data_IF_376643238558
#
_entry.id   IF_376643238558
#
_cell.length_a   1.000
_cell.length_b   1.000
_cell.length_c   1.000
_cell.angle_alpha   90.00
_cell.angle_beta   90.00
_cell.angle_gamma   90.00
#
_symmetry.space_group_name_H-M   'P 1'
#
loop_
_entity.id
_entity.type
_entity.pdbx_description
1 polymer ?
#
# COMPACT_ATOMS: atom_id res chain seq x y z
N UNK A 1 8.79 -21.40 -2.06
CA UNK A 1 9.11 -21.22 -0.10
C UNK A 1 7.83 -20.62 -0.01
N UNK A 2 7.42 -21.25 1.23
CA UNK A 2 5.66 -20.80 1.95
C UNK A 2 6.24 -19.56 3.09
N UNK A 3 5.41 -18.51 2.95
CA UNK A 3 5.54 -17.29 3.81
C UNK A 3 4.72 -17.89 4.83
N UNK A 4 5.19 -17.48 6.51
CA UNK A 4 3.85 -17.62 7.46
C UNK A 4 3.53 -16.16 7.50
N UNK A 5 2.39 -15.75 7.21
CA UNK A 5 0.57 -15.17 7.38
C UNK A 5 0.27 -15.14 9.06
N UNK A 6 -0.41 -13.64 9.10
CA UNK A 6 -1.00 -13.55 10.55
C UNK A 6 -2.27 -13.30 9.94
N UNK A 7 -3.43 -13.92 10.05
CA UNK A 7 -5.06 -13.55 9.97
C UNK A 7 -5.47 -12.51 11.42
N UNK A 8 -4.61 -11.86 11.33
CA UNK A 8 -4.80 -10.96 12.72
C UNK A 8 -3.76 -9.74 12.76
N UNK A 9 -3.28 -9.34 14.06
CA UNK A 9 -1.98 -8.10 14.00
C UNK A 9 -1.13 -9.00 14.62
N UNK A 10 -0.37 -8.39 13.94
CA UNK A 10 1.69 -8.90 14.96
C UNK A 10 1.77 -8.19 15.94
N UNK A 11 2.35 -8.75 17.00
CA UNK A 11 2.39 -8.06 18.49
C UNK A 11 3.79 -8.60 18.63
N UNK A 12 4.40 -7.70 19.38
CA UNK A 12 6.15 -8.07 20.30
C UNK A 12 4.92 -8.79 21.57
N UNK A 13 5.80 -9.64 21.88
CA UNK A 13 5.49 -10.55 23.39
C UNK A 13 6.51 -10.00 24.14
N UNK A 14 6.56 -10.38 25.46
CA UNK A 14 7.01 -9.59 26.59
C UNK A 14 8.91 -9.96 26.79
N UNK A 15 9.42 -10.83 25.37
CA UNK A 15 10.66 -11.38 25.44
C UNK A 15 11.06 -10.74 23.98
N UNK A 16 10.12 -10.07 23.29
CA UNK A 16 10.40 -9.88 22.00
C UNK A 16 10.33 -10.94 20.88
N UNK A 17 9.20 -12.29 21.20
CA UNK A 17 9.00 -13.11 20.46
C UNK A 17 7.76 -12.58 19.61
N UNK A 18 7.45 -12.96 18.40
CA UNK A 18 6.21 -12.40 17.20
C UNK A 18 5.31 -13.03 17.39
N UNK A 19 4.32 -12.18 18.25
CA UNK A 19 3.10 -13.07 18.23
C UNK A 19 2.03 -12.71 17.72
N UNK A 20 1.25 -13.58 17.20
CA UNK A 20 0.32 -13.65 15.48
C UNK A 20 -1.29 -13.56 16.70
N UNK A 21 -1.86 -12.54 17.23
CA UNK A 21 -2.75 -12.13 18.06
C UNK A 21 -4.37 -13.01 17.48
N UNK A 22 -4.18 -13.77 15.90
CA UNK A 22 -5.05 -14.64 15.21
C UNK A 22 -4.50 -16.17 15.19
N UNK A 23 -4.65 -16.37 13.65
CA UNK A 23 -4.32 -17.71 13.23
C UNK A 23 -2.93 -17.83 12.36
N UNK A 24 -2.23 -18.37 12.38
CA UNK A 24 -0.98 -18.48 11.52
C UNK A 24 -1.51 -19.30 10.53
N UNK A 25 -1.34 -18.31 9.11
CA UNK A 25 -1.76 -19.11 7.77
C UNK A 25 0.03 -19.27 7.06
N UNK A 26 -0.36 -20.33 6.34
CA UNK A 26 0.77 -20.36 5.33
C UNK A 26 0.47 -20.14 3.92
N UNK A 27 1.27 -18.76 3.56
CA UNK A 27 0.73 -18.19 2.27
C UNK A 27 1.84 -19.06 1.03
N UNK A 28 1.61 -19.48 0.08
CA UNK A 28 2.61 -19.46 -1.39
C UNK A 28 3.09 -18.82 -1.73
N UNK A 29 4.11 -19.03 -1.95
CA UNK A 29 4.92 -17.43 -2.17
C UNK A 29 4.51 -17.13 -3.67
N UNK A 30 3.76 -17.46 -4.66
CA UNK A 30 3.49 -17.29 -5.25
C UNK A 30 2.12 -16.40 -5.13
N UNK A 31 1.43 -16.28 -3.92
CA UNK A 31 -0.05 -15.74 -3.90
C UNK A 31 0.83 -14.20 -2.97
N UNK A 32 2.09 -14.27 -2.28
CA UNK A 32 2.76 -13.20 -2.04
C UNK A 32 3.27 -12.52 -3.05
N UNK A 33 3.70 -13.13 -3.99
CA UNK A 33 4.60 -12.21 -5.45
C UNK A 33 3.06 -11.79 -6.37
N UNK A 34 1.61 -11.60 -6.13
CA UNK A 34 0.94 -10.86 -6.25
C UNK A 34 0.52 -9.71 -5.19
N UNK A 35 0.94 -8.41 -5.66
CA UNK A 35 1.20 -7.76 -4.60
C UNK A 35 -0.78 -6.77 -4.51
N UNK A 36 -1.55 -7.97 -5.05
CA UNK A 36 -3.01 -7.15 -4.96
C UNK A 36 -3.08 -8.04 -3.68
N UNK A 37 -2.72 -8.21 -3.00
CA UNK A 37 -2.68 -8.50 -1.46
C UNK A 37 -3.49 -7.03 -0.65
N UNK A 38 -3.06 -6.09 -1.59
CA UNK A 38 -4.05 -4.94 -0.63
C UNK A 38 -4.41 -4.43 -2.42
N UNK A 39 -5.34 -5.23 -3.01
CA UNK A 39 -5.99 -4.97 -4.61
C UNK A 39 -7.15 -3.68 -3.78
N UNK A 40 -6.25 -2.28 -3.90
CA UNK A 40 -7.29 -1.07 -3.97
C UNK A 40 -8.45 -1.14 -4.32
N UNK A 41 -9.78 -1.54 -3.78
CA UNK A 41 -10.76 -1.15 -4.79
C UNK A 41 -11.22 -0.56 -5.85
N UNK A 42 -11.81 -0.73 -6.82
CA UNK A 42 -11.50 0.15 -8.22
C UNK A 42 -12.60 1.44 -7.71
N UNK A 43 -12.73 1.70 -6.55
CA UNK A 43 -13.47 3.12 -5.83
C UNK A 43 -12.05 3.57 -5.45
N UNK A 44 -11.24 2.95 -4.84
CA UNK A 44 -10.12 3.57 -3.71
C UNK A 44 -9.16 3.84 -5.46
N UNK A 45 -9.05 3.08 -5.89
CA UNK A 45 -8.04 3.21 -7.47
C UNK A 45 -8.45 4.47 -8.42
N UNK A 46 -9.73 4.73 -7.89
CA UNK A 46 -10.43 6.18 -8.92
C UNK A 46 -9.71 7.22 -7.96
N UNK A 47 -10.14 7.36 -7.24
CA UNK A 47 -9.79 8.35 -5.63
C UNK A 47 -8.18 8.70 -5.41
N UNK A 48 -7.16 7.57 -5.38
CA UNK A 48 -6.10 7.99 -5.81
C UNK A 48 -5.64 8.37 -7.07
N UNK A 49 -5.90 8.00 -7.57
CA UNK A 49 -5.71 8.35 -9.51
C UNK A 49 -6.50 9.94 -9.42
N UNK A 50 -7.31 10.03 -8.65
CA UNK A 50 -8.22 12.06 -8.59
C UNK A 50 -7.00 12.51 -7.87
N UNK A 51 -6.47 12.11 -7.02
CA UNK A 51 -5.45 13.28 -6.12
C UNK A 51 -4.71 13.32 -6.89
N UNK A 52 -3.53 12.06 -7.27
CA UNK A 52 -2.63 11.73 -8.02
C UNK A 52 -2.57 13.15 -9.14
N UNK A 53 -3.42 13.41 -9.80
CA UNK A 53 -3.40 13.88 -11.16
C UNK A 53 -3.52 15.38 -10.58
N UNK A 54 -4.49 15.79 -9.28
CA UNK A 54 -4.70 16.91 -8.86
C UNK A 54 -2.91 17.85 -8.43
N UNK A 55 -2.26 16.65 -8.12
CA UNK A 55 -1.04 17.38 -7.60
C UNK A 55 0.14 17.56 -8.74
N UNK A 56 -0.25 16.36 -9.65
CA UNK A 56 0.72 16.85 -10.75
C UNK A 56 0.04 17.83 -11.53
N UNK A 57 -0.67 18.07 -11.60
CA UNK A 57 -1.68 19.61 -12.73
C UNK A 57 -1.18 20.85 -11.94
N UNK A 58 -1.61 20.58 -10.24
CA UNK A 58 -1.41 22.19 -9.47
C UNK A 58 0.29 22.14 -9.96
N UNK A 59 1.12 21.05 -9.49
CA UNK A 59 3.16 21.61 -9.45
C UNK A 59 3.28 21.75 -11.08
N UNK A 60 2.82 20.88 -11.65
CA UNK A 60 3.19 21.42 -12.86
C UNK A 60 2.52 22.62 -13.94
N UNK A 61 1.08 23.34 -12.91
CA UNK A 61 0.68 24.22 -14.21
C UNK A 61 1.28 25.41 -13.02
N UNK A 62 1.93 25.20 -12.14
CA UNK A 62 2.93 25.96 -11.29
C UNK A 62 3.66 26.26 -11.82
N UNK A 63 4.57 25.25 -12.82
CA UNK A 63 5.39 25.59 -12.76
C UNK A 63 5.58 26.11 -14.63
N UNK A 64 4.55 25.41 -15.41
CA UNK A 64 4.32 26.18 -16.35
C UNK A 64 4.06 27.85 -16.82
N UNK A 65 3.17 28.44 -15.49
CA UNK A 65 2.88 29.64 -15.17
C UNK A 65 4.55 30.45 -14.97
N UNK A 66 4.74 29.79 -13.64
CA UNK A 66 5.74 30.66 -13.66
C UNK A 66 6.85 30.99 -14.85
N UNK A 67 7.37 30.07 -16.09
CA UNK A 67 8.04 30.11 -16.82
C UNK A 67 7.23 31.03 -17.51
N UNK A 68 5.89 30.51 -17.89
CA UNK A 68 5.07 31.57 -19.29
C UNK A 68 5.19 33.13 -18.73
N UNK A 69 5.48 33.44 -17.02
CA UNK A 69 4.92 34.92 -16.96
C UNK A 69 6.38 35.61 -16.50
N UNK A 70 7.16 34.56 -16.86
CA UNK A 70 8.98 35.07 -16.73
C UNK A 70 9.58 34.88 -17.96
#
# INVERSE_FOLDING_TARGET
MNFIACDGAWSAGASGELLCTGTLVSVPGEEMQNPSGSALTWDQVSELQGEAIILFATVFGFLILKKALK
#
